data_IF_337483316188
#
_entry.id   IF_337483316188
#
_cell.length_a   1.000
_cell.length_b   1.000
_cell.length_c   1.000
_cell.angle_alpha   90.00
_cell.angle_beta   90.00
_cell.angle_gamma   90.00
#
_symmetry.space_group_name_H-M   'P 1'
#
loop_
_entity.id
_entity.type
_entity.pdbx_description
1 polymer ?
#
# COMPACT_ATOMS: atom_id res chain seq x y z
N UNK A 1 9.05 85.18 -54.23
CA UNK A 1 9.92 84.66 -55.21
C UNK A 1 10.71 83.33 -54.31
N UNK A 2 10.57 82.19 -54.81
CA UNK A 2 11.66 81.18 -54.71
C UNK A 2 11.90 80.56 -52.81
N UNK A 3 10.84 79.42 -53.29
CA UNK A 3 10.95 78.25 -51.52
C UNK A 3 12.39 77.34 -52.42
N UNK A 4 13.01 76.79 -51.46
CA UNK A 4 13.85 75.35 -51.31
C UNK A 4 14.25 75.01 -50.56
N UNK A 5 13.57 73.90 -49.77
CA UNK A 5 14.59 72.94 -48.92
C UNK A 5 14.87 73.32 -47.50
N UNK A 6 14.68 72.27 -46.56
CA UNK A 6 14.50 70.95 -46.55
C UNK A 6 13.96 70.66 -45.11
N UNK A 7 13.13 69.86 -44.57
CA UNK A 7 13.15 68.43 -43.68
C UNK A 7 13.61 68.36 -43.35
N UNK A 8 12.90 67.76 -41.75
CA UNK A 8 13.36 66.44 -40.85
C UNK A 8 11.97 66.48 -40.14
N UNK A 9 11.48 65.00 -39.88
CA UNK A 9 10.27 64.21 -39.88
C UNK A 9 9.51 64.24 -38.26
N UNK A 10 8.27 64.08 -38.21
CA UNK A 10 8.11 64.05 -37.12
C UNK A 10 7.73 62.70 -35.95
N UNK A 11 7.41 62.22 -35.32
CA UNK A 11 6.68 61.25 -34.37
C UNK A 11 5.99 61.83 -33.46
N UNK A 12 4.64 61.85 -33.27
CA UNK A 12 3.96 62.32 -32.22
C UNK A 12 3.58 61.02 -31.33
N UNK A 13 3.56 61.55 -29.98
CA UNK A 13 3.83 61.10 -28.82
C UNK A 13 2.20 60.53 -28.83
N UNK A 14 1.22 59.97 -28.44
CA UNK A 14 -0.03 59.80 -27.95
C UNK A 14 -0.12 58.97 -26.31
N UNK A 15 -0.51 59.85 -25.39
CA UNK A 15 -0.47 59.75 -23.49
C UNK A 15 -1.68 58.45 -23.30
N UNK A 16 -0.92 57.91 -22.95
CA UNK A 16 -2.02 57.01 -22.07
C UNK A 16 -2.46 56.86 -20.29
N UNK A 17 -3.47 56.84 -20.18
CA UNK A 17 -4.08 57.75 -18.81
C UNK A 17 -3.92 56.40 -18.01
N UNK A 18 -3.10 56.93 -16.92
CA UNK A 18 -3.17 56.15 -15.87
C UNK A 18 -4.62 55.45 -14.80
N UNK A 19 -4.63 54.23 -14.80
CA UNK A 19 -5.71 53.63 -13.72
C UNK A 19 -5.20 53.17 -12.76
N UNK A 20 -5.46 53.21 -11.29
CA UNK A 20 -4.88 52.68 -10.39
C UNK A 20 -5.07 51.02 -10.29
N UNK A 21 -3.88 50.69 -10.32
CA UNK A 21 -3.95 49.34 -9.96
C UNK A 21 -4.64 49.04 -8.32
N UNK A 22 -5.62 48.85 -8.04
CA UNK A 22 -6.20 47.55 -6.86
C UNK A 22 -5.01 46.51 -7.00
N UNK A 23 -3.94 46.75 -6.14
CA UNK A 23 -3.02 45.46 -5.97
C UNK A 23 -4.13 44.72 -4.83
N UNK A 24 -4.88 43.33 -4.95
CA UNK A 24 -4.88 42.46 -3.74
C UNK A 24 -3.63 42.06 -2.90
N UNK A 25 -3.83 42.90 -1.81
CA UNK A 25 -2.75 42.10 -0.78
C UNK A 25 -3.54 40.34 -1.05
N UNK A 26 -2.63 39.55 -1.19
CA UNK A 26 -2.91 38.10 -1.23
C UNK A 26 -2.68 37.67 0.46
N UNK A 27 -3.69 38.20 1.65
CA UNK A 27 -3.17 37.01 2.68
C UNK A 27 -2.51 36.05 2.67
N UNK A 28 -0.96 35.87 3.59
CA UNK A 28 -0.08 34.84 3.87
C UNK A 28 -1.06 33.43 3.78
N UNK A 29 -1.04 32.60 2.58
CA UNK A 29 -1.51 30.95 2.73
C UNK A 29 -1.37 30.35 3.88
N UNK A 30 -2.02 29.94 4.83
CA UNK A 30 -2.61 29.01 6.07
C UNK A 30 -1.86 27.85 5.58
N UNK A 31 -1.20 26.88 6.79
CA UNK A 31 -0.82 25.83 6.37
C UNK A 31 -1.45 24.87 5.93
N UNK A 32 -2.51 25.32 6.58
CA UNK A 32 -3.53 23.95 5.70
C UNK A 32 -3.81 24.37 4.17
N UNK A 33 -3.91 25.69 3.59
CA UNK A 33 -4.09 25.75 2.77
C UNK A 33 -2.87 25.15 1.95
N UNK A 34 -1.56 25.19 1.99
CA UNK A 34 -0.60 24.99 1.58
C UNK A 34 0.06 23.50 1.19
N UNK A 35 -0.56 22.74 2.48
CA UNK A 35 -1.22 21.07 2.56
C UNK A 35 -2.18 20.55 1.57
N UNK A 36 -2.97 21.29 1.26
CA UNK A 36 -4.49 20.45 1.13
C UNK A 36 -4.76 21.34 -0.37
N UNK A 37 -4.96 22.46 -0.74
CA UNK A 37 -5.08 23.09 -1.69
C UNK A 37 -5.16 22.83 -2.85
N UNK A 38 -3.66 22.06 -3.18
CA UNK A 38 -3.23 21.18 -4.21
C UNK A 38 -3.94 20.03 -4.48
N UNK A 39 -4.16 19.14 -3.28
CA UNK A 39 -5.25 18.35 -3.42
C UNK A 39 -7.01 17.67 -3.06
N UNK A 40 -7.16 19.49 -3.79
CA UNK A 40 -8.68 19.10 -3.50
C UNK A 40 -8.74 19.13 -5.27
N UNK A 41 -10.04 18.30 -5.20
CA UNK A 41 -10.99 18.47 -6.89
C UNK A 41 -10.56 16.90 -7.38
N UNK A 42 -10.46 16.89 -8.69
CA UNK A 42 -10.25 15.26 -9.17
C UNK A 42 -8.87 15.29 -9.60
N UNK A 43 -8.88 13.86 -9.07
CA UNK A 43 -7.31 13.02 -9.51
C UNK A 43 -7.28 13.38 -10.93
N UNK A 44 -5.99 13.54 -11.14
CA UNK A 44 -5.85 13.44 -12.82
C UNK A 44 -5.51 12.50 -13.78
N UNK A 45 -5.68 11.51 -12.79
CA UNK A 45 -5.99 10.12 -13.60
C UNK A 45 -7.42 9.06 -13.20
N UNK A 46 -7.70 10.19 -11.81
CA UNK A 46 -9.23 9.06 -11.34
C UNK A 46 -10.14 10.35 -11.05
N UNK A 47 -11.75 10.20 -11.95
CA UNK A 47 -12.77 11.05 -12.08
C UNK A 47 -13.06 10.95 -10.79
N UNK A 48 -12.65 11.01 -9.32
CA UNK A 48 -12.78 11.32 -7.79
C UNK A 48 -12.58 12.30 -7.53
N UNK A 49 -13.39 13.21 -6.80
CA UNK A 49 -12.79 14.34 -6.16
C UNK A 49 -12.77 13.81 -4.28
N UNK A 50 -11.50 14.51 -4.11
CA UNK A 50 -10.87 14.08 -2.89
C UNK A 50 -11.81 14.38 -1.50
N UNK A 51 -12.54 14.93 -1.21
CA UNK A 51 -14.01 15.13 -0.28
C UNK A 51 -14.93 14.15 -0.29
N UNK A 52 -14.89 13.38 -1.41
CA UNK A 52 -15.89 12.51 -1.38
C UNK A 52 -15.40 10.91 -0.99
N UNK A 53 -13.93 11.26 -1.55
CA UNK A 53 -13.27 9.90 -0.34
C UNK A 53 -13.01 9.89 0.44
N UNK A 54 -12.52 11.44 1.12
CA UNK A 54 -12.77 11.57 2.86
C UNK A 54 -13.83 11.29 3.55
N UNK A 55 -14.93 11.91 2.91
CA UNK A 55 -16.62 11.31 3.52
C UNK A 55 -16.92 10.33 3.71
N UNK A 56 -16.42 9.43 2.57
CA UNK A 56 -16.75 7.80 2.46
C UNK A 56 -15.48 7.16 3.45
N UNK A 57 -14.71 7.04 2.92
CA UNK A 57 -13.38 6.66 4.30
C UNK A 57 -13.60 7.34 5.72
N UNK A 58 -13.42 8.15 6.56
CA UNK A 58 -13.59 8.03 7.32
C UNK A 58 -14.96 8.13 8.17
N UNK A 59 -15.89 8.33 7.78
CA UNK A 59 -17.37 8.16 8.19
C UNK A 59 -17.83 6.72 8.36
N UNK A 60 -18.28 6.41 7.00
CA UNK A 60 -18.53 5.17 6.52
C UNK A 60 -17.65 3.81 6.80
N UNK A 61 -16.70 3.92 6.67
CA UNK A 61 -15.85 2.62 6.24
C UNK A 61 -14.57 2.73 8.12
N UNK A 62 -14.21 3.26 8.29
CA UNK A 62 -13.10 3.71 8.71
C UNK A 62 -13.57 2.56 10.15
N UNK A 63 -14.98 2.93 10.95
CA UNK A 63 -14.79 2.47 12.09
C UNK A 63 -15.21 1.14 11.83
N UNK A 64 -16.03 0.64 10.89
CA UNK A 64 -16.24 -1.10 10.95
C UNK A 64 -15.15 -1.79 10.16
N UNK A 65 -13.86 -1.30 9.52
CA UNK A 65 -12.44 -1.88 9.10
C UNK A 65 -12.05 -2.14 10.31
N UNK A 66 -11.85 -1.02 10.90
CA UNK A 66 -10.65 -0.83 12.30
C UNK A 66 -11.41 -1.70 13.06
N UNK A 67 -12.56 -2.00 13.62
CA UNK A 67 -13.23 -3.00 14.23
C UNK A 67 -13.07 -4.57 13.88
N UNK A 68 -12.71 -4.86 12.47
CA UNK A 68 -12.43 -5.79 11.22
C UNK A 68 -11.00 -6.26 11.96
N UNK A 69 -10.35 -5.64 12.14
CA UNK A 69 -8.99 -5.42 11.89
C UNK A 69 -8.11 -5.68 13.12
N UNK A 70 -9.06 -5.46 14.05
CA UNK A 70 -9.17 -5.75 15.49
C UNK A 70 -9.35 -7.56 15.90
N UNK A 71 -10.27 -8.26 15.16
CA UNK A 71 -10.42 -9.34 15.22
C UNK A 71 -9.23 -10.34 15.27
N UNK A 72 -9.35 -12.05 15.72
CA UNK A 72 -8.54 -12.67 15.72
C UNK A 72 -8.01 -12.91 14.28
N UNK A 73 -8.60 -13.25 13.48
CA UNK A 73 -8.74 -12.91 11.81
C UNK A 73 -7.21 -12.61 11.38
N UNK A 74 -7.41 -11.43 11.74
CA UNK A 74 -6.72 -10.22 11.12
C UNK A 74 -5.41 -9.73 11.80
N UNK A 75 -5.61 -10.01 12.77
CA UNK A 75 -4.69 -9.32 14.17
C UNK A 75 -3.21 -9.55 14.17
N UNK A 76 -3.16 -11.38 13.47
CA UNK A 76 -2.31 -11.96 13.79
C UNK A 76 -1.76 -12.10 12.25
N UNK A 77 -0.40 -12.07 12.19
CA UNK A 77 0.60 -12.10 10.70
C UNK A 77 1.63 -12.78 10.89
N UNK A 78 1.97 -13.70 9.59
CA UNK A 78 3.17 -14.79 10.07
C UNK A 78 4.07 -14.33 9.46
N UNK A 79 5.34 -14.03 10.02
CA UNK A 79 6.00 -13.56 9.28
C UNK A 79 7.74 -14.10 9.06
N UNK A 80 8.35 -13.90 8.73
CA UNK A 80 10.25 -14.07 8.68
C UNK A 80 11.13 -13.20 9.21
N UNK A 81 10.91 -12.46 10.45
CA UNK A 81 11.88 -11.38 10.48
C UNK A 81 13.16 -11.39 10.52
N UNK A 82 13.40 -12.79 10.77
CA UNK A 82 15.08 -12.99 10.88
C UNK A 82 15.85 -13.27 9.62
N UNK A 83 15.24 -13.23 8.01
CA UNK A 83 15.90 -13.57 6.90
C UNK A 83 17.14 -12.42 6.78
N UNK A 84 18.34 -12.83 6.13
CA UNK A 84 19.66 -11.84 6.15
C UNK A 84 19.12 -11.10 4.76
N UNK A 85 19.80 -9.84 4.57
CA UNK A 85 19.71 -9.29 3.40
C UNK A 85 20.52 -9.81 2.59
N UNK A 86 19.95 -10.54 1.29
CA UNK A 86 20.59 -10.72 0.03
C UNK A 86 20.94 -10.27 -0.45
N UNK A 87 21.12 -8.78 -0.47
CA UNK A 87 22.05 -7.61 -1.39
C UNK A 87 23.18 -7.42 -0.67
N UNK A 88 23.29 -6.99 0.83
CA UNK A 88 24.92 -6.90 1.01
C UNK A 88 24.62 -7.36 2.70
N UNK A 89 25.47 -6.91 3.04
CA UNK A 89 26.20 -7.05 4.12
C UNK A 89 26.00 -5.84 5.66
N UNK A 90 25.04 -5.29 5.71
CA UNK A 90 24.56 -4.52 7.05
C UNK A 90 25.09 -5.51 8.42
N UNK A 91 25.40 -4.82 9.21
CA UNK A 91 25.10 -4.75 10.54
C UNK A 91 23.67 -4.44 11.11
N UNK A 92 22.91 -5.54 11.39
CA UNK A 92 21.83 -4.91 11.60
C UNK A 92 21.67 -4.34 13.43
N UNK A 93 22.09 -3.14 13.36
CA UNK A 93 22.03 -2.09 14.59
C UNK A 93 20.71 -1.74 14.39
N UNK A 94 19.73 -2.40 14.74
CA UNK A 94 18.16 -1.41 15.16
C UNK A 94 19.06 -0.71 16.77
N UNK A 95 19.27 -0.02 16.96
CA UNK A 95 20.23 0.78 18.26
C UNK A 95 18.94 1.14 18.84
N UNK A 96 17.34 1.26 18.71
CA UNK A 96 16.31 1.67 19.04
C UNK A 96 15.54 0.57 19.79
N UNK A 97 15.10 0.37 20.89
CA UNK A 97 13.99 -0.30 22.02
C UNK A 97 12.53 -0.19 21.10
N UNK A 98 12.29 1.15 20.61
CA UNK A 98 10.72 0.95 20.39
C UNK A 98 10.70 0.67 18.31
N UNK A 99 11.66 -0.41 17.84
CA UNK A 99 11.85 -1.05 16.62
C UNK A 99 11.56 -2.45 16.52
N UNK A 100 12.15 -3.24 17.90
CA UNK A 100 11.51 -4.53 18.09
C UNK A 100 10.29 -4.62 17.92
N UNK A 101 10.23 -5.65 17.58
CA UNK A 101 8.81 -6.67 17.65
C UNK A 101 9.13 -7.95 18.51
N UNK A 102 7.57 -7.92 19.50
CA UNK A 102 7.57 -9.00 20.43
C UNK A 102 6.26 -10.13 19.25
N UNK A 103 7.01 -10.82 19.11
CA UNK A 103 6.57 -12.48 18.52
C UNK A 103 5.65 -12.69 19.78
N UNK A 104 4.71 -13.55 19.47
CA UNK A 104 3.72 -14.14 20.11
C UNK A 104 4.25 -15.22 20.86
N UNK A 105 3.95 -15.90 21.97
CA UNK A 105 3.55 -16.66 22.61
C UNK A 105 3.21 -17.93 21.78
N UNK A 106 3.59 -18.98 22.07
CA UNK A 106 2.60 -20.59 21.12
C UNK A 106 0.45 -20.06 22.29
N UNK A 107 0.87 -19.64 22.82
CA UNK A 107 -0.60 -20.03 23.67
C UNK A 107 -1.66 -18.89 23.57
N UNK A 108 -0.55 -17.60 23.09
CA UNK A 108 -1.57 -16.23 22.89
C UNK A 108 -2.31 -16.15 21.46
N UNK A 109 -1.79 -17.14 20.44
CA UNK A 109 -2.48 -17.55 18.85
C UNK A 109 -3.55 -18.57 19.01
N UNK A 110 -4.95 -18.30 18.37
CA UNK A 110 -6.06 -19.33 18.37
C UNK A 110 -5.47 -20.31 17.88
N UNK A 111 -6.01 -21.60 18.59
CA UNK A 111 -5.51 -23.30 17.54
C UNK A 111 -5.73 -23.33 16.52
N UNK A 112 -7.23 -22.72 15.76
CA UNK A 112 -7.25 -22.52 14.63
C UNK A 112 -6.27 -22.03 13.70
N UNK A 113 -5.71 -20.82 14.47
CA UNK A 113 -4.76 -20.46 13.15
C UNK A 113 -3.83 -20.88 12.87
N UNK A 114 -3.17 -21.46 14.37
CA UNK A 114 -2.05 -22.70 14.17
C UNK A 114 -2.02 -23.85 13.63
N UNK A 115 -2.92 -24.19 13.46
CA UNK A 115 -3.64 -25.34 13.11
C UNK A 115 -3.98 -25.46 11.27
N UNK A 116 -4.07 -24.16 10.85
CA UNK A 116 -4.27 -23.97 9.08
C UNK A 116 -3.27 -24.25 8.79
N UNK A 117 -1.99 -24.70 8.40
CA UNK A 117 -0.67 -25.44 8.22
C UNK A 117 -0.97 -27.08 8.29
N UNK A 118 -2.04 -27.85 8.69
CA UNK A 118 -2.65 -28.92 8.75
C UNK A 118 -4.45 -29.23 8.85
N UNK A 119 -4.69 -28.46 7.87
CA UNK A 119 -6.59 -28.32 7.81
C UNK A 119 -6.93 -29.25 6.51
N UNK A 120 -7.03 -29.97 6.45
CA UNK A 120 -8.30 -30.87 6.13
C UNK A 120 -8.69 -32.05 6.37
N UNK A 121 -9.93 -32.13 6.82
CA UNK A 121 -10.85 -33.43 7.56
C UNK A 121 -11.39 -32.91 9.43
N UNK A 122 -12.28 -33.24 9.53
CA UNK A 122 -13.05 -32.37 10.66
C UNK A 122 -12.98 -33.56 12.02
N UNK A 123 -12.16 -34.63 12.32
CA UNK A 123 -12.40 -35.70 13.28
C UNK A 123 -11.81 -35.31 14.59
N UNK A 124 -10.76 -34.55 14.09
CA UNK A 124 -9.70 -34.59 15.67
C UNK A 124 -9.90 -33.71 16.87
N UNK A 125 -10.72 -34.63 17.17
CA UNK A 125 -11.49 -33.98 18.53
C UNK A 125 -11.20 -35.23 19.64
N UNK A 126 -10.13 -36.02 19.74
CA UNK A 126 -9.98 -36.61 21.22
C UNK A 126 -7.93 -36.64 20.98
N UNK A 127 -7.73 -36.33 22.52
CA UNK A 127 -6.03 -35.99 23.00
C UNK A 127 -5.47 -37.35 23.41
N UNK A 128 -4.66 -38.02 22.45
CA UNK A 128 -3.58 -38.69 23.81
C UNK A 128 -2.24 -38.75 23.14
N UNK A 129 -1.04 -38.45 23.41
CA UNK A 129 0.33 -39.61 23.53
C UNK A 129 1.31 -38.81 21.80
N UNK A 130 2.19 -37.75 22.26
CA UNK A 130 3.60 -38.27 21.46
C UNK A 130 3.99 -39.20 21.45
N UNK A 131 4.12 -40.22 20.32
CA UNK A 131 5.27 -40.85 20.00
C UNK A 131 5.21 -41.57 18.73
N UNK A 132 5.71 -41.34 17.82
CA UNK A 132 6.50 -42.22 16.75
C UNK A 132 5.97 -41.32 15.49
N UNK A 133 7.26 -40.66 14.72
CA UNK A 133 7.63 -40.62 13.39
C UNK A 133 7.48 -41.98 12.63
N UNK A 134 6.19 -42.07 11.78
CA UNK A 134 5.94 -42.41 10.26
C UNK A 134 4.76 -42.78 9.69
N UNK A 135 4.33 -42.16 8.87
CA UNK A 135 3.24 -42.21 7.90
C UNK A 135 1.87 -42.33 8.48
N UNK A 136 0.96 -41.33 8.63
CA UNK A 136 -0.46 -41.54 8.10
C UNK A 136 -1.10 -40.21 7.45
N UNK A 137 -0.34 -40.02 5.60
CA UNK A 137 -0.87 -39.54 4.52
C UNK A 137 -2.37 -40.46 4.16
N UNK A 138 -3.21 -41.26 5.37
CA UNK A 138 -4.25 -42.28 4.34
C UNK A 138 -5.42 -40.87 4.34
N UNK A 139 -5.95 -41.01 3.14
CA UNK A 139 -6.80 -40.24 2.59
C UNK A 139 -7.94 -41.24 2.35
N UNK A 140 -9.17 -41.01 2.59
CA UNK A 140 -10.77 -41.89 1.87
C UNK A 140 -10.41 -42.17 0.49
N UNK A 141 -10.27 -43.84 0.35
CA UNK A 141 -10.15 -43.87 -1.22
C UNK A 141 -11.16 -44.41 -1.71
N UNK A 142 -11.82 -43.08 -2.50
CA UNK A 142 -12.41 -43.03 -3.37
C UNK A 142 -12.45 -42.37 -5.01
N UNK A 143 -10.75 -42.11 -4.92
CA UNK A 143 -10.02 -40.96 -6.19
C UNK A 143 -9.31 -41.94 -7.06
N UNK A 144 -9.70 -42.12 -8.07
CA UNK A 144 -8.48 -42.56 -9.22
C UNK A 144 -7.09 -42.64 -8.63
N UNK A 145 -5.73 -43.67 -8.35
CA UNK A 145 -4.21 -43.38 -8.16
C UNK A 145 -3.98 -42.67 -9.10
N UNK A 146 -4.53 -42.10 -10.48
CA UNK A 146 -4.19 -41.13 -11.42
C UNK A 146 -4.39 -40.00 -11.28
N UNK A 147 -5.62 -39.86 -10.57
CA UNK A 147 -6.23 -38.27 -10.12
C UNK A 147 -5.61 -37.73 -9.42
N UNK A 148 -5.09 -38.44 -8.20
CA UNK A 148 -4.71 -38.26 -6.86
C UNK A 148 -3.08 -37.92 -7.29
N UNK A 149 -2.40 -38.19 -8.62
CA UNK A 149 -1.06 -37.45 -8.78
C UNK A 149 -1.24 -36.48 -9.82
N UNK A 150 -2.61 -36.13 -10.16
CA UNK A 150 -2.10 -35.30 -11.18
C UNK A 150 -3.09 -34.23 -10.15
N UNK A 151 -3.78 -34.34 -9.35
CA UNK A 151 -3.99 -33.67 -8.08
C UNK A 151 -2.98 -32.63 -7.54
N UNK A 152 -1.76 -34.04 -7.28
CA UNK A 152 -0.60 -33.25 -6.25
C UNK A 152 0.42 -32.85 -7.24
N UNK A 153 0.35 -32.95 -8.58
CA UNK A 153 1.39 -32.41 -9.39
C UNK A 153 0.77 -30.96 -9.74
N UNK A 154 -0.87 -31.05 -9.81
CA UNK A 154 -1.43 -29.70 -9.98
C UNK A 154 -0.91 -28.57 -9.10
N UNK A 155 -1.52 -29.00 -7.61
CA UNK A 155 -1.12 -28.26 -6.48
C UNK A 155 0.51 -27.85 -6.43
N UNK A 156 1.44 -28.31 -6.41
CA UNK A 156 2.76 -28.08 -6.74
C UNK A 156 3.19 -27.22 -7.88
N UNK A 157 2.37 -27.35 -9.19
CA UNK A 157 2.52 -26.14 -10.30
C UNK A 157 2.00 -25.02 -9.91
N UNK A 158 0.77 -25.54 -9.29
CA UNK A 158 0.02 -24.38 -9.28
C UNK A 158 0.51 -22.90 -8.12
N UNK A 159 0.59 -23.61 -7.11
CA UNK A 159 1.48 -22.76 -5.78
C UNK A 159 2.85 -22.16 -5.93
N UNK A 160 3.38 -22.26 -6.98
CA UNK A 160 4.81 -22.48 -7.02
C UNK A 160 4.71 -21.04 -8.22
N UNK A 161 3.81 -21.00 -8.64
CA UNK A 161 3.63 -19.90 -9.86
C UNK A 161 3.31 -19.00 -10.05
N UNK A 162 1.47 -18.62 -8.99
CA UNK A 162 0.85 -17.18 -9.00
C UNK A 162 1.24 -16.65 -8.23
N UNK A 163 1.83 -16.66 -6.78
CA UNK A 163 2.22 -15.77 -5.74
C UNK A 163 3.17 -14.81 -6.23
N UNK A 164 2.39 -13.30 -5.67
CA UNK A 164 3.22 -12.08 -6.02
C UNK A 164 4.20 -11.80 -4.95
N UNK A 165 4.24 -12.33 -4.04
CA UNK A 165 5.60 -12.64 -2.89
C UNK A 165 6.14 -13.92 -2.80
N UNK A 166 6.72 -13.65 -1.52
CA UNK A 166 8.20 -14.66 -1.31
C UNK A 166 7.30 -16.11 -0.81
N UNK A 167 6.38 -17.35 -1.11
CA UNK A 167 5.76 -17.64 -0.47
C UNK A 167 7.01 -18.51 1.19
N UNK A 168 8.55 -18.54 0.50
CA UNK A 168 9.72 -18.62 1.40
C UNK A 168 9.03 -18.26 2.78
N UNK A 169 9.10 -17.20 3.21
CA UNK A 169 8.59 -16.49 4.17
C UNK A 169 7.39 -17.39 5.02
N UNK A 170 6.47 -17.99 4.25
CA UNK A 170 5.62 -18.88 5.43
C UNK A 170 5.86 -20.19 5.80
N UNK A 171 6.44 -20.90 4.53
CA UNK A 171 6.98 -22.26 4.81
C UNK A 171 7.81 -22.41 6.20
N UNK A 172 9.10 -21.22 6.01
CA UNK A 172 10.28 -21.34 6.67
C UNK A 172 9.76 -21.52 8.25
N UNK A 173 10.93 -22.19 8.94
CA UNK A 173 10.97 -22.76 10.41
C UNK A 173 10.99 -21.58 11.36
N UNK A 174 11.87 -20.46 10.64
CA UNK A 174 11.77 -18.89 11.50
C UNK A 174 10.70 -18.29 11.16
N UNK A 175 10.04 -18.36 10.88
CA UNK A 175 8.01 -18.10 10.13
C UNK A 175 7.52 -17.63 11.72
N UNK A 176 7.41 -16.39 12.06
CA UNK A 176 6.21 -16.28 13.81
C UNK A 176 5.50 -15.90 13.36
N UNK A 177 4.30 -16.14 14.47
CA UNK A 177 3.07 -15.03 13.91
C UNK A 177 3.47 -13.78 14.99
N UNK A 178 2.64 -12.36 14.50
CA UNK A 178 2.89 -11.56 15.46
C UNK A 178 1.79 -10.67 15.23
N UNK A 179 1.62 -10.41 16.94
CA UNK A 179 -0.06 -9.17 17.27
C UNK A 179 0.53 -7.77 16.20
N UNK A 180 -0.22 -7.87 15.15
CA UNK A 180 0.34 -6.32 14.71
C UNK A 180 -0.96 -5.20 15.52
N UNK A 181 -1.06 -5.48 16.79
CA UNK A 181 -1.93 -4.65 17.61
C UNK A 181 -0.78 -4.16 19.15
N UNK A 182 -0.18 -5.08 19.34
CA UNK A 182 0.99 -4.37 19.90
C UNK A 182 2.12 -3.89 19.53
N UNK A 183 2.44 -4.19 17.88
CA UNK A 183 2.98 -3.94 17.08
C UNK A 183 2.92 -2.63 15.68
N UNK A 184 1.83 -1.43 16.37
CA UNK A 184 1.37 -0.76 15.59
C UNK A 184 2.88 0.05 14.75
N UNK A 185 2.25 0.47 13.20
CA UNK A 185 3.55 1.38 12.43
C UNK A 185 3.07 2.83 13.04
N UNK A 186 3.97 2.96 13.46
CA UNK A 186 4.37 4.37 14.28
C UNK A 186 5.91 5.13 13.96
N UNK A 187 6.42 6.42 14.52
CA UNK A 187 7.18 6.69 14.44
C UNK A 187 8.41 5.61 14.73
N UNK A 188 9.71 5.24 14.70
CA UNK A 188 10.44 4.43 15.13
C UNK A 188 12.07 4.80 15.23
N UNK A 189 12.22 5.93 14.85
CA UNK A 189 13.19 6.71 13.98
C UNK A 189 14.43 6.55 13.37
N UNK A 190 13.95 5.41 12.24
CA UNK A 190 14.51 4.90 11.28
C UNK A 190 14.99 5.88 10.29
N UNK A 191 15.79 6.48 9.60
CA UNK A 191 16.29 7.70 9.09
C UNK A 191 17.71 7.50 8.60
N UNK A 192 18.10 8.24 7.65
CA UNK A 192 19.37 8.09 6.83
C UNK A 192 19.62 7.78 5.93
N UNK A 193 21.21 7.67 5.82
CA UNK A 193 21.47 6.72 4.38
C UNK A 193 21.22 5.26 4.26
N UNK A 194 20.55 4.30 5.34
CA UNK A 194 20.05 2.96 5.46
C UNK A 194 18.62 3.18 4.71
N UNK A 195 17.91 4.08 5.46
CA UNK A 195 16.50 4.43 4.72
C UNK A 195 16.46 5.08 3.30
N UNK A 196 16.78 5.58 3.42
CA UNK A 196 17.36 6.46 1.40
C UNK A 196 17.71 5.37 0.70
N UNK A 197 18.61 4.53 1.06
CA UNK A 197 19.17 3.42 0.17
C UNK A 197 18.06 2.36 -0.06
N UNK A 198 17.38 1.91 0.74
CA UNK A 198 16.22 1.07 0.82
C UNK A 198 15.42 1.55 -0.43
N UNK A 199 14.73 2.79 -0.11
CA UNK A 199 13.50 3.94 -1.23
C UNK A 199 14.34 3.60 -2.33
N UNK A 200 15.44 4.77 -2.40
CA UNK A 200 16.48 3.84 -3.69
C UNK A 200 16.26 2.91 -4.71
N UNK A 201 16.69 2.01 -3.94
CA UNK A 201 16.29 0.42 -4.61
C UNK A 201 14.85 -0.06 -5.01
N UNK A 202 14.22 0.11 -3.99
CA UNK A 202 12.92 -0.21 -4.59
C UNK A 202 12.47 0.87 -5.33
N UNK A 203 12.64 2.14 -6.00
CA UNK A 203 12.23 2.98 -6.72
C UNK A 203 13.09 2.61 -7.92
N UNK A 204 14.18 2.39 -8.15
CA UNK A 204 14.99 1.57 -8.74
C UNK A 204 14.28 0.24 -9.65
N UNK A 205 13.62 -0.64 -8.93
CA UNK A 205 12.93 -1.89 -9.39
C UNK A 205 12.12 -1.26 -10.62
N UNK A 206 11.40 -0.09 -11.17
CA UNK A 206 10.54 0.35 -11.99
C UNK A 206 11.35 0.66 -13.55
N UNK A 207 12.07 -0.36 -13.35
CA UNK A 207 12.82 -0.93 -14.82
C UNK A 207 12.21 -2.04 -15.80
N UNK A 208 10.97 -1.69 -16.65
CA UNK A 208 10.52 -2.24 -17.51
C UNK A 208 11.14 -1.68 -18.83
N UNK A 209 12.45 -2.09 -19.23
CA UNK A 209 12.97 -1.82 -20.21
C UNK A 209 13.06 -1.62 -21.97
N UNK A 210 13.47 -1.06 -22.49
CA UNK A 210 14.68 -0.55 -23.11
C UNK A 210 16.00 0.53 -22.52
N UNK A 211 17.08 -0.04 -22.00
CA UNK A 211 17.96 0.37 -21.75
C UNK A 211 18.35 2.26 -22.28
N UNK A 212 17.58 2.69 -23.45
CA UNK A 212 18.35 3.94 -24.19
C UNK A 212 17.61 5.06 -23.03
N UNK A 213 16.94 5.13 -22.29
CA UNK A 213 16.37 6.80 -21.53
C UNK A 213 17.29 6.41 -20.27
N UNK A 214 18.46 7.94 -20.27
CA UNK A 214 19.00 8.14 -18.88
C UNK A 214 18.31 8.77 -17.87
N UNK A 215 17.92 8.50 -17.12
CA UNK A 215 16.96 8.99 -15.78
C UNK A 215 17.70 10.12 -14.99
N UNK A 216 17.01 11.10 -14.99
CA UNK A 216 17.10 12.67 -13.75
C UNK A 216 17.49 11.66 -12.49
N UNK A 217 18.80 11.71 -11.46
CA UNK A 217 19.22 11.39 -10.79
C UNK A 217 17.94 12.16 -9.32
N UNK A 218 17.65 10.80 -8.35
CA UNK A 218 16.82 11.06 -7.41
C UNK A 218 15.94 12.67 -7.23
N UNK A 219 15.10 13.12 -7.33
CA UNK A 219 14.68 13.98 -6.33
C UNK A 219 14.69 14.24 -5.00
N UNK A 220 15.43 13.37 -3.93
CA UNK A 220 15.46 13.12 -2.95
C UNK A 220 16.87 13.35 -2.32
N UNK A 221 17.94 13.40 -3.70
CA UNK A 221 19.22 14.51 -3.19
C UNK A 221 18.86 15.54 -2.95
N UNK A 222 19.19 16.25 -1.68
CA UNK A 222 19.22 17.48 -1.61
C UNK A 222 20.61 18.12 -2.11
N UNK A 223 20.95 18.81 -2.84
CA UNK A 223 22.20 19.12 -3.70
C UNK A 223 22.36 19.43 -4.63
N UNK A 224 22.28 21.20 -4.88
CA UNK A 224 22.48 21.93 -5.83
C UNK A 224 22.02 21.83 -7.42
N UNK A 225 21.05 22.33 -8.35
CA UNK A 225 21.06 22.26 -9.31
C UNK A 225 19.73 23.29 -9.20
N UNK A 226 19.57 24.87 -9.76
CA UNK A 226 18.63 25.99 -9.94
C UNK A 226 18.15 24.88 -11.72
N UNK A 227 17.52 24.03 -12.14
CA UNK A 227 16.83 24.42 -13.34
C UNK A 227 16.26 22.84 -13.63
N UNK A 228 16.07 21.89 -12.81
CA UNK A 228 15.81 20.52 -12.96
C UNK A 228 14.52 20.33 -12.55
N UNK A 229 13.49 21.07 -11.90
CA UNK A 229 12.21 20.43 -11.38
C UNK A 229 11.37 19.82 -12.02
N UNK A 230 11.09 20.57 -13.54
CA UNK A 230 10.03 20.23 -14.55
C UNK A 230 10.60 18.77 -15.27
N UNK A 231 11.97 18.37 -15.21
CA UNK A 231 12.28 17.33 -15.93
C UNK A 231 11.86 15.76 -15.92
N UNK A 232 11.63 15.24 -14.00
CA UNK A 232 11.73 14.24 -13.73
C UNK A 232 9.81 14.06 -14.48
N UNK A 233 9.48 14.76 -13.77
CA UNK A 233 7.67 14.57 -14.01
C UNK A 233 7.35 14.32 -15.42
N UNK A 234 7.57 15.50 -16.02
CA UNK A 234 7.19 15.41 -17.54
C UNK A 234 8.20 14.19 -18.19
N UNK A 235 9.09 13.53 -17.86
CA UNK A 235 10.16 12.34 -18.46
C UNK A 235 9.26 11.06 -17.71
N UNK A 236 8.36 11.21 -16.28
CA UNK A 236 7.53 10.19 -15.65
C UNK A 236 6.16 10.21 -16.61
N UNK A 237 6.01 11.28 -17.18
CA UNK A 237 4.14 11.95 -18.11
C UNK A 237 5.12 11.03 -19.57
N UNK A 238 6.09 11.14 -19.68
CA UNK A 238 6.63 10.65 -20.72
C UNK A 238 7.06 8.86 -21.20
N UNK A 239 6.30 8.62 -19.65
CA UNK A 239 6.86 7.05 -19.32
C UNK A 239 5.30 6.49 -19.92
N UNK A 240 5.47 4.94 -20.11
CA UNK A 240 3.79 4.17 -20.17
C UNK A 240 3.83 3.79 -19.62
N UNK A 241 2.35 4.03 -19.26
CA UNK A 241 1.12 4.26 -18.56
C UNK A 241 1.43 3.17 -17.26
N UNK A 242 2.07 1.87 -17.80
CA UNK A 242 2.24 1.17 -16.70
C UNK A 242 3.58 1.27 -15.28
N UNK A 243 4.56 2.30 -15.93
CA UNK A 243 5.33 2.97 -15.16
C UNK A 243 4.93 3.73 -14.44
N UNK A 244 4.43 4.53 -15.10
CA UNK A 244 3.57 5.93 -14.26
C UNK A 244 2.77 5.05 -12.95
N UNK A 245 1.84 3.96 -13.26
CA UNK A 245 0.65 3.17 -11.91
C UNK A 245 2.02 2.97 -10.89
N UNK A 246 2.84 2.54 -11.59
CA UNK A 246 4.11 1.79 -10.27
C UNK A 246 4.52 2.76 -9.39
N UNK A 247 5.27 3.91 -9.96
CA UNK A 247 5.58 4.91 -9.40
C UNK A 247 4.85 5.22 -8.63
N UNK A 248 3.49 5.59 -8.94
CA UNK A 248 2.73 6.21 -7.86
C UNK A 248 2.05 5.28 -6.93
N UNK A 249 1.68 3.98 -7.24
CA UNK A 249 1.21 2.73 -5.99
C UNK A 249 2.52 3.06 -5.03
N UNK A 250 3.87 2.81 -5.53
CA UNK A 250 4.82 2.54 -4.67
C UNK A 250 5.37 4.44 -3.64
N UNK A 251 4.79 5.37 -4.58
CA UNK A 251 5.01 6.60 -4.02
C UNK A 251 3.52 6.99 -2.56
N UNK A 252 2.59 6.56 -3.04
CA UNK A 252 1.41 6.55 -2.23
C UNK A 252 1.87 5.51 -0.75
N UNK A 253 2.46 4.50 -1.43
CA UNK A 253 3.05 3.65 -0.31
C UNK A 253 3.76 4.35 1.19
N UNK A 254 4.64 5.13 0.30
CA UNK A 254 6.08 5.63 0.96
C UNK A 254 5.35 6.81 1.43
N UNK A 255 3.99 7.84 0.88
CA UNK A 255 3.46 8.82 1.80
C UNK A 255 3.05 8.18 2.74
N UNK A 256 1.93 7.06 2.46
CA UNK A 256 1.35 6.31 4.02
C UNK A 256 1.76 6.04 5.18
N UNK A 257 3.32 5.83 4.96
CA UNK A 257 4.39 5.62 6.29
C UNK A 257 5.07 6.57 6.67
N UNK A 258 5.01 7.57 5.40
CA UNK A 258 5.37 9.00 6.01
C UNK A 258 4.15 9.63 6.91
N UNK A 259 3.09 9.27 6.72
CA UNK A 259 1.80 9.93 7.51
C UNK A 259 1.67 9.25 8.66
N UNK A 260 1.70 8.07 8.96
CA UNK A 260 1.70 7.48 10.07
C UNK A 260 3.40 7.54 11.37
N UNK A 261 3.90 8.10 10.85
CA UNK A 261 5.22 8.29 11.20
C UNK A 261 4.92 9.95 11.85
N UNK A 262 4.17 10.80 11.11
CA UNK A 262 3.74 11.87 11.66
C UNK A 262 2.57 12.17 12.52
N UNK A 263 1.58 11.28 12.47
CA UNK A 263 0.16 11.41 13.05
C UNK A 263 0.54 10.65 14.72
N UNK A 264 1.47 9.61 14.65
CA UNK A 264 2.00 8.72 15.85
C UNK A 264 3.61 9.08 16.29
N UNK A 265 3.88 10.45 15.93
CA UNK A 265 5.15 10.58 16.74
C UNK A 265 5.68 10.56 17.96
N UNK A 266 6.84 10.12 18.41
CA UNK A 266 7.17 10.30 19.98
C UNK A 266 7.30 11.64 20.49
N UNK A 267 6.47 12.58 20.84
CA UNK A 267 7.14 13.94 20.62
C UNK A 267 7.39 14.03 22.40
N UNK A 268 7.39 13.12 23.21
CA UNK A 268 8.45 13.07 24.78
C UNK A 268 8.85 11.81 25.18
N UNK A 269 10.27 12.06 25.29
CA UNK A 269 10.68 10.62 26.04
C UNK A 269 11.48 10.71 27.41
N UNK A 270 10.84 10.98 28.24
CA UNK A 270 11.04 11.08 29.49
C UNK A 270 11.55 9.84 29.82
N UNK A 271 12.33 10.35 30.89
CA UNK A 271 12.79 8.84 32.06
C UNK A 271 11.14 8.12 32.61
N UNK A 272 9.90 9.12 32.82
CA UNK A 272 9.23 8.69 33.30
C UNK A 272 8.15 8.02 32.41
N UNK A 273 8.00 8.87 31.54
CA UNK A 273 6.98 8.86 30.59
C UNK A 273 7.01 8.89 29.28
N UNK A 274 6.36 8.23 27.82
CA UNK A 274 6.62 8.45 26.34
C UNK A 274 5.58 8.74 26.13
N UNK A 275 4.62 10.02 25.51
CA UNK A 275 4.33 10.54 24.79
C UNK A 275 4.20 10.58 23.34
N UNK A 276 3.31 9.70 22.89
CA UNK A 276 2.70 9.60 21.52
C UNK A 276 1.67 10.62 21.28
N UNK A 277 2.20 11.00 19.67
CA UNK A 277 0.77 11.77 18.93
C UNK A 277 1.11 12.66 17.72
N UNK A 278 0.51 13.51 17.38
CA UNK A 278 0.64 14.01 16.21
C UNK A 278 1.79 15.35 15.80
N UNK A 279 3.08 15.13 15.28
CA UNK A 279 3.72 16.14 15.11
C UNK A 279 3.52 17.01 13.76
N UNK A 280 3.03 17.91 13.90
CA UNK A 280 2.82 19.33 13.18
C UNK A 280 3.85 19.47 12.39
N UNK A 281 5.26 19.99 12.88
CA UNK A 281 5.97 20.19 12.04
C UNK A 281 6.58 19.01 11.38
N UNK A 282 7.10 17.48 11.62
CA UNK A 282 6.91 16.66 10.97
C UNK A 282 6.27 16.65 9.32
N UNK A 283 4.78 16.76 9.67
CA UNK A 283 4.43 16.75 8.96
C UNK A 283 4.27 17.38 7.52
N UNK A 284 4.21 18.82 8.29
CA UNK A 284 4.41 20.17 6.90
C UNK A 284 5.69 20.06 6.31
N UNK A 285 7.11 19.48 7.15
CA UNK A 285 8.43 19.04 6.53
C UNK A 285 7.70 17.96 5.00
N UNK A 286 6.94 17.77 5.21
CA UNK A 286 7.26 16.67 4.27
C UNK A 286 6.21 16.36 3.39
N UNK A 287 4.83 17.45 3.89
CA UNK A 287 3.87 17.45 2.95
C UNK A 287 3.27 18.52 2.40
N UNK A 288 3.88 20.14 2.90
CA UNK A 288 3.73 21.25 2.93
C UNK A 288 4.18 21.52 1.53
N UNK A 289 3.33 22.09 0.44
CA UNK A 289 3.39 22.71 -0.95
C UNK A 289 4.26 23.76 -0.78
N UNK A 290 4.44 24.47 0.34
CA UNK A 290 6.09 25.79 -0.05
C UNK A 290 6.82 25.17 0.50
N UNK A 291 6.76 24.44 1.61
CA UNK A 291 8.13 23.94 2.16
C UNK A 291 9.00 22.79 1.19
N UNK A 292 7.92 21.88 0.15
CA UNK A 292 8.51 20.88 -0.51
C UNK A 292 8.10 21.58 -2.02
N UNK A 293 8.36 22.70 -2.49
CA UNK A 293 8.45 22.83 -3.76
C UNK A 293 7.10 22.35 -4.32
N UNK A 294 5.87 21.99 -4.16
CA UNK A 294 4.68 21.12 -4.74
C UNK A 294 4.72 19.52 -4.53
N UNK A 295 5.78 19.35 -4.10
CA UNK A 295 6.23 17.47 -4.03
C UNK A 295 5.49 16.69 -3.04
N UNK A 296 5.12 17.48 -1.45
CA UNK A 296 4.07 17.19 -0.87
C UNK A 296 2.60 16.62 -1.23
N UNK A 297 1.99 18.15 -1.70
CA UNK A 297 0.39 17.46 -2.24
C UNK A 297 0.93 16.55 -3.40
N UNK A 298 1.53 16.33 -4.42
CA UNK A 298 1.68 15.21 -5.42
C UNK A 298 1.78 14.15 -4.61
N UNK A 299 2.80 13.94 -3.86
CA UNK A 299 3.13 12.92 -2.48
C UNK A 299 1.42 12.41 -2.40
N UNK A 300 0.47 13.27 -1.66
CA UNK A 300 -0.46 13.28 -1.40
C UNK A 300 -1.18 12.66 -2.15
N UNK A 301 -1.60 13.29 -3.61
CA UNK A 301 -2.15 12.52 -4.70
C UNK A 301 -1.86 10.96 -5.08
N UNK A 302 -1.08 10.42 -4.73
CA UNK A 302 -0.46 9.57 -5.14
C UNK A 302 -0.72 8.45 -3.95
N UNK A 303 -0.92 8.80 -2.49
CA UNK A 303 -1.59 8.10 -1.52
C UNK A 303 -3.42 8.01 -1.78
N UNK A 304 -3.93 9.42 -2.35
CA UNK A 304 -5.51 8.62 -2.73
C UNK A 304 -5.54 7.77 -3.91
N UNK A 305 -4.39 7.37 -4.88
CA UNK A 305 -4.59 7.14 -5.86
C UNK A 305 -4.03 4.99 -5.45
N UNK A 306 -3.06 5.38 -4.71
CA UNK A 306 -3.37 4.32 -4.08
C UNK A 306 -4.18 3.46 -3.14
N UNK A 307 -5.43 4.37 -2.79
CA UNK A 307 -6.24 3.80 -1.36
C UNK A 307 -7.28 3.85 -2.77
N UNK A 308 -7.57 4.41 -3.92
CA UNK A 308 -8.55 4.16 -4.73
C UNK A 308 -8.47 2.47 -5.58
N UNK A 309 -7.18 1.69 -5.43
CA UNK A 309 -6.31 1.09 -6.64
C UNK A 309 -6.51 -0.31 -5.52
N UNK A 310 -6.37 -0.14 -4.28
CA UNK A 310 -6.58 -1.47 -3.12
C UNK A 310 -7.91 -1.04 -2.94
N UNK A 311 -9.07 -0.36 -2.76
CA UNK A 311 -10.52 -0.19 -2.76
C UNK A 311 -11.42 -0.89 -4.09
N UNK A 312 -10.53 -0.64 -5.09
CA UNK A 312 -11.00 -1.42 -6.28
C UNK A 312 -10.91 -2.82 -6.19
N UNK A 313 -9.44 -3.12 -6.06
CA UNK A 313 -9.46 -4.45 -5.56
C UNK A 313 -10.30 -5.15 -4.75
N UNK A 314 -10.67 -4.79 -3.39
CA UNK A 314 -11.60 -5.04 -2.66
C UNK A 314 -13.17 -5.04 -3.10
N UNK A 315 -13.79 -4.26 -4.04
CA UNK A 315 -14.75 -4.35 -4.57
C UNK A 315 -14.73 -5.28 -5.86
N UNK A 316 -13.72 -5.92 -6.18
CA UNK A 316 -14.02 -6.88 -7.01
C UNK A 316 -13.61 -8.38 -6.92
N UNK A 317 -13.17 -8.29 -5.62
CA UNK A 317 -12.82 -9.65 -4.78
C UNK A 317 -13.96 -9.67 -3.96
N UNK A 318 -14.94 -9.08 -3.77
CA UNK A 318 -16.28 -9.68 -3.26
C UNK A 318 -17.11 -11.20 -3.64
N UNK A 319 -17.34 -11.72 -4.58
CA UNK A 319 -17.60 -12.74 -5.02
C UNK A 319 -16.96 -13.94 -4.37
N UNK A 320 -15.88 -13.82 -3.97
CA UNK A 320 -14.91 -14.90 -3.89
C UNK A 320 -15.27 -15.22 -1.64
N UNK A 321 -15.51 -14.33 -1.35
CA UNK A 321 -16.26 -13.98 -0.50
C UNK A 321 -17.27 -14.27 0.16
N UNK A 322 -18.12 -14.02 -0.58
CA UNK A 322 -19.79 -14.69 -1.02
C UNK A 322 -19.45 -15.62 -0.55
N UNK A 323 -18.89 -16.45 -1.30
CA UNK A 323 -19.00 -18.21 -1.38
C UNK A 323 -19.30 -18.89 -0.03
N UNK A 324 -20.48 -19.65 -0.34
CA UNK A 324 -20.86 -20.03 1.16
C UNK A 324 -19.57 -21.27 1.90
N UNK A 325 -18.96 -21.87 1.25
CA UNK A 325 -17.79 -22.83 1.41
C UNK A 325 -16.41 -21.39 2.01
N UNK A 326 -16.07 -20.34 1.87
CA UNK A 326 -15.87 -19.34 2.45
C UNK A 326 -15.52 -19.51 4.02
N UNK A 327 -14.40 -19.68 4.88
CA UNK A 327 -14.57 -19.25 5.84
C UNK A 327 -13.62 -18.56 6.72
N UNK A 328 -13.70 -17.78 7.87
CA UNK A 328 -12.40 -16.88 8.23
C UNK A 328 -12.35 -17.65 9.15
N UNK A 329 -12.03 -18.73 8.98
CA UNK A 329 -11.23 -19.85 10.41
C UNK A 329 -10.34 -19.59 11.45
N UNK A 330 -10.93 -19.66 12.99
CA UNK A 330 -9.92 -18.97 14.15
C UNK A 330 -9.88 -19.73 15.10
N UNK A 331 -10.87 -21.13 14.91
CA UNK A 331 -11.54 -21.72 16.21
C UNK A 331 -12.46 -21.55 16.64
N UNK A 332 -12.89 -20.09 16.43
CA UNK A 332 -14.08 -19.77 17.60
C UNK A 332 -15.32 -19.87 16.13
N UNK A 333 -16.27 -20.53 16.30
CA UNK A 333 -17.28 -20.42 15.15
C UNK A 333 -18.13 -19.47 15.39
N UNK A 334 -18.54 -18.83 16.67
CA UNK A 334 -19.73 -17.83 16.44
C UNK A 334 -18.89 -16.64 15.85
N UNK A 335 -17.32 -16.38 16.65
CA UNK A 335 -17.22 -15.09 16.37
C UNK A 335 -16.66 -14.72 14.71
N UNK A 336 -16.14 -16.29 14.01
CA UNK A 336 -16.06 -16.35 12.68
C UNK A 336 -16.94 -15.94 11.72
N UNK A 337 -17.93 -16.34 12.21
CA UNK A 337 -19.35 -15.71 11.27
C UNK A 337 -19.75 -14.41 11.53
N UNK A 338 -19.40 -14.02 12.86
CA UNK A 338 -19.70 -12.39 12.63
C UNK A 338 -18.86 -11.83 12.28
N UNK A 339 -17.90 -12.45 12.05
CA UNK A 339 -16.55 -11.41 11.05
C UNK A 339 -16.52 -11.82 9.75
N UNK A 340 -17.47 -13.16 9.30
CA UNK A 340 -17.42 -13.36 7.80
C UNK A 340 -18.58 -11.97 7.43
N UNK A 341 -19.81 -11.99 8.55
CA UNK A 341 -20.57 -10.89 8.09
C UNK A 341 -20.34 -9.46 8.29
N UNK A 342 -19.20 -9.34 9.01
CA UNK A 342 -18.77 -7.83 9.22
C UNK A 342 -17.94 -7.51 7.77
N UNK A 343 -16.91 -8.52 7.43
CA UNK A 343 -15.95 -8.06 5.99
C UNK A 343 -16.95 -7.76 5.17
N UNK A 344 -18.13 -8.87 4.98
CA UNK A 344 -18.99 -8.85 3.64
C UNK A 344 -19.77 -7.48 3.17
N UNK A 345 -20.38 -6.77 5.05
CA UNK A 345 -20.87 -5.26 5.06
C UNK A 345 -20.02 -4.58 4.10
N UNK A 346 -18.38 -4.74 4.60
CA UNK A 346 -17.25 -3.93 4.48
C UNK A 346 -17.43 -3.49 2.94
N UNK A 347 -17.48 -5.20 2.30
CA UNK A 347 -17.15 -5.06 1.06
C UNK A 347 -17.95 -4.61 -0.07
N UNK A 348 -19.48 -4.74 0.47
CA UNK A 348 -20.50 -4.36 -0.16
C UNK A 348 -20.55 -2.89 -0.07
N UNK A 349 -20.60 -1.98 1.14
CA UNK A 349 -20.22 -0.97 0.93
C UNK A 349 -19.02 -0.20 0.14
N UNK A 350 -17.62 -0.78 0.18
CA UNK A 350 -16.82 -1.05 -0.84
C UNK A 350 -17.14 -1.03 -2.45
N UNK A 351 -18.32 -1.86 -2.47
CA UNK A 351 -19.20 -1.89 -4.01
C UNK A 351 -19.98 -0.75 -3.79
N UNK A 352 -20.37 0.02 -3.08
CA UNK A 352 -21.52 0.91 -3.60
C UNK A 352 -20.87 2.16 -3.84
N UNK A 353 -19.37 2.50 -3.60
CA UNK A 353 -18.67 3.83 -3.67
C UNK A 353 -18.53 3.93 -5.45
N UNK A 354 -19.20 4.93 -5.66
CA UNK A 354 -19.09 5.15 -6.89
C UNK A 354 -17.64 5.75 -7.94
N UNK A 355 -16.92 4.71 -7.96
CA UNK A 355 -15.77 4.66 -8.67
C UNK A 355 -16.11 4.38 -10.41
N UNK A 356 -15.58 5.63 -10.89
CA UNK A 356 -15.22 5.27 -12.03
C UNK A 356 -14.09 5.10 -12.25
N UNK A 357 -13.39 4.00 -12.88
CA UNK A 357 -11.92 3.87 -13.12
C UNK A 357 -12.51 3.80 -14.61
N UNK A 358 -11.34 4.12 -15.76
CA UNK A 358 -11.41 3.50 -17.06
C UNK A 358 -10.46 2.46 -16.76
N UNK A 359 -11.34 1.43 -17.43
CA UNK A 359 -10.75 -0.23 -16.90
C UNK A 359 -10.10 -0.26 -18.07
N UNK A 360 -10.36 0.64 -19.42
CA UNK A 360 -9.40 0.23 -20.49
C UNK A 360 -7.72 1.15 -20.66
N UNK A 361 -7.61 1.96 -19.51
CA UNK A 361 -6.63 2.60 -19.23
C UNK A 361 -5.20 1.91 -19.04
N UNK A 362 -5.82 1.04 -18.08
CA UNK A 362 -4.62 0.05 -17.26
C UNK A 362 -4.18 -1.48 -17.27
N UNK A 363 -5.71 -2.12 -17.46
CA UNK A 363 -5.32 -3.31 -16.63
C UNK A 363 -6.21 -3.82 -18.02
N UNK A 364 -7.27 -3.78 -18.89
CA UNK A 364 -7.55 -4.13 -20.21
C UNK A 364 -6.72 -3.99 -21.27
N UNK A 365 -5.31 -3.91 -21.40
CA UNK A 365 -5.06 -4.06 -22.40
C UNK A 365 -5.20 -5.45 -23.74
N UNK A 366 -4.60 -5.83 -24.79
CA UNK A 366 -4.36 -6.97 -25.02
C UNK A 366 -3.98 -8.05 -24.56
N UNK A 367 -4.68 -9.20 -24.41
CA UNK A 367 -4.36 -10.31 -23.74
C UNK A 367 -2.76 -10.53 -23.70
N UNK A 368 -1.98 -10.98 -24.49
CA UNK A 368 -0.50 -10.66 -24.21
C UNK A 368 -0.06 -9.77 -23.40
N UNK A 369 -0.70 -8.35 -23.67
CA UNK A 369 0.17 -7.04 -22.87
C UNK A 369 -0.20 -7.21 -21.67
N UNK A 370 -1.28 -7.61 -21.22
CA UNK A 370 -1.79 -7.53 -19.51
C UNK A 370 -1.26 -8.88 -18.96
N UNK A 371 -1.27 -9.86 -19.57
CA UNK A 371 -0.82 -11.28 -19.10
C UNK A 371 1.50 -10.96 -18.47
N UNK A 372 1.91 -10.31 -19.98
CA UNK A 372 2.98 -9.36 -19.38
C UNK A 372 3.27 -8.77 -18.33
N UNK A 373 2.22 -7.59 -18.34
CA UNK A 373 2.25 -6.69 -16.98
C UNK A 373 2.03 -7.49 -15.78
N UNK A 374 1.01 -8.52 -15.71
CA UNK A 374 0.64 -9.14 -14.39
C UNK A 374 2.34 -9.58 -13.80
N UNK A 375 3.06 -10.44 -15.00
CA UNK A 375 4.35 -10.78 -14.83
C UNK A 375 5.19 -10.32 -13.53
N UNK A 376 5.56 -9.14 -14.46
CA UNK A 376 6.61 -8.27 -14.58
C UNK A 376 5.77 -7.38 -13.14
N UNK A 377 4.91 -6.93 -12.72
CA UNK A 377 4.71 -6.32 -11.24
C UNK A 377 4.44 -7.57 -10.45
N UNK A 378 4.02 -9.21 -10.63
CA UNK A 378 4.80 -9.98 -9.68
C UNK A 378 6.04 -10.46 -9.74
N UNK A 379 6.71 -10.02 -10.57
CA UNK A 379 8.37 -9.93 -10.49
C UNK A 379 9.14 -8.64 -9.22
N UNK A 380 8.33 -7.58 -9.59
CA UNK A 380 9.09 -6.71 -9.02
C UNK A 380 8.31 -6.78 -7.39
N UNK A 381 7.14 -7.48 -7.30
CA UNK A 381 6.78 -6.97 -5.81
C UNK A 381 7.32 -8.22 -4.50
N UNK A 382 7.91 -9.33 -5.74
CA UNK A 382 8.64 -10.52 -5.41
C UNK A 382 10.37 -9.69 -4.83
N UNK A 383 10.97 -8.99 -5.60
CA UNK A 383 11.84 -8.52 -5.52
C UNK A 383 11.99 -7.38 -4.84
N UNK A 384 10.64 -6.30 -3.96
CA UNK A 384 10.64 -5.59 -3.25
C UNK A 384 10.20 -5.88 -2.01
N UNK A 385 9.67 -7.93 -1.73
CA UNK A 385 9.68 -8.34 -0.43
C UNK A 385 10.85 -8.92 -0.22
N UNK A 386 12.08 -8.99 -1.23
CA UNK A 386 13.37 -9.65 -0.66
C UNK A 386 14.11 -8.11 -0.19
N UNK A 387 13.98 -7.17 -1.09
CA UNK A 387 14.52 -5.97 -0.20
C UNK A 387 14.07 -5.61 1.37
N UNK A 388 12.74 -5.42 1.33
CA UNK A 388 12.48 -5.70 2.72
C UNK A 388 13.17 -6.39 3.77
N UNK A 389 13.75 -7.51 3.30
CA UNK A 389 14.66 -8.55 4.51
C UNK A 389 16.29 -7.33 4.85
N UNK A 390 16.57 -6.50 3.90
CA UNK A 390 17.58 -5.85 4.26
C UNK A 390 17.06 -4.55 4.85
N UNK A 391 15.85 -4.29 5.58
CA UNK A 391 15.84 -3.32 6.64
C UNK A 391 16.04 -3.48 7.64
N UNK A 392 16.96 -2.92 8.59
CA UNK A 392 17.24 -2.80 9.81
C UNK A 392 16.14 -2.70 10.89
N UNK A 393 15.45 -1.79 10.64
CA UNK A 393 14.06 -1.80 11.67
C UNK A 393 13.01 -2.71 11.49
N UNK A 394 12.71 -3.67 12.90
CA UNK A 394 12.11 -4.68 12.83
C UNK A 394 10.52 -4.70 12.66
N UNK A 395 10.33 -3.31 13.15
CA UNK A 395 8.84 -2.64 12.96
C UNK A 395 8.60 -2.35 11.24
N UNK A 396 9.38 -1.46 11.25
CA UNK A 396 9.11 -1.00 9.54
C UNK A 396 9.64 -2.33 8.52
N UNK A 397 10.20 -3.57 8.70
CA UNK A 397 10.28 -4.45 7.75
C UNK A 397 8.87 -5.06 8.39
N UNK A 398 8.71 -5.70 9.33
CA UNK A 398 7.20 -6.27 9.45
C UNK A 398 6.17 -5.31 8.64
N UNK A 399 5.97 -3.68 8.44
CA UNK A 399 4.39 -3.47 7.97
C UNK A 399 4.85 -3.23 6.33
N UNK A 400 6.67 -3.19 6.34
CA UNK A 400 6.88 -3.13 4.49
C UNK A 400 6.40 -4.15 3.82
N UNK A 401 7.05 -5.44 4.65
CA UNK A 401 6.30 -6.89 4.13
C UNK A 401 4.82 -7.09 4.17
N UNK A 402 4.11 -6.91 5.20
CA UNK A 402 2.72 -6.66 4.86
C UNK A 402 2.02 -5.92 3.76
N UNK A 403 2.36 -4.43 3.70
CA UNK A 403 1.93 -3.63 2.58
C UNK A 403 2.47 -4.07 1.53
N UNK A 404 3.50 -4.30 1.47
CA UNK A 404 4.13 -4.96 -0.29
C UNK A 404 3.26 -6.08 -0.38
N UNK A 405 2.66 -7.30 0.43
CA UNK A 405 2.11 -8.54 -0.19
C UNK A 405 0.71 -7.64 -0.39
N UNK A 406 -0.18 -7.26 0.71
CA UNK A 406 -1.40 -6.54 0.71
C UNK A 406 -1.26 -6.15 -0.57
N UNK A 407 -0.63 -4.56 -1.18
CA UNK A 407 -0.63 -4.53 -2.42
C UNK A 407 -0.12 -5.02 -4.14
N UNK A 408 0.86 -6.10 -3.87
CA UNK A 408 0.60 -7.15 -4.62
C UNK A 408 -0.41 -8.41 -4.86
N UNK A 409 -1.28 -8.44 -3.89
CA UNK A 409 -2.63 -9.20 -3.40
C UNK A 409 -3.47 -7.93 -4.28
N UNK A 410 -3.94 -7.14 -3.97
CA UNK A 410 -4.48 -6.20 -4.64
C UNK A 410 -4.21 -6.28 -6.22
N UNK A 411 -2.98 -6.06 -6.63
CA UNK A 411 -2.72 -6.27 -8.16
C UNK A 411 -3.35 -7.82 -8.43
N UNK A 412 -3.12 -8.65 -8.02
CA UNK A 412 -3.60 -9.98 -8.51
C UNK A 412 -4.84 -10.21 -8.53
N UNK A 413 -5.61 -9.55 -7.60
CA UNK A 413 -7.26 -9.43 -7.95
C UNK A 413 -7.39 -8.76 -8.78
N UNK A 414 -7.04 -7.96 -9.54
CA UNK A 414 -7.34 -6.52 -10.98
C UNK A 414 -6.98 -7.29 -12.02
N UNK A 415 -5.40 -8.33 -12.05
CA UNK A 415 -5.54 -8.75 -12.98
C UNK A 415 -5.92 -10.13 -13.15
N UNK A 416 -6.86 -10.41 -12.64
CA UNK A 416 -8.11 -11.47 -12.19
C UNK A 416 -9.45 -11.10 -12.54
N UNK A 417 -9.85 -10.32 -13.13
CA UNK A 417 -11.02 -9.48 -13.15
C UNK A 417 -11.96 -10.83 -13.49
N UNK A 418 -11.58 -11.52 -15.04
CA UNK A 418 -12.60 -12.33 -15.88
C UNK A 418 -12.64 -13.73 -14.70
N UNK A 419 -11.53 -14.15 -13.75
CA UNK A 419 -11.45 -15.18 -13.51
C UNK A 419 -12.26 -15.60 -12.53
N UNK A 420 -12.39 -14.20 -11.40
CA UNK A 420 -13.24 -13.64 -10.49
C UNK A 420 -14.60 -13.54 -10.68
N UNK A 421 -15.02 -13.30 -11.85
CA UNK A 421 -16.12 -13.07 -12.52
C UNK A 421 -16.58 -14.45 -12.79
N UNK A 422 -15.95 -15.59 -13.84
CA UNK A 422 -16.47 -17.14 -14.11
C UNK A 422 -16.37 -17.46 -12.88
N UNK A 423 -16.47 -17.36 -11.57
CA UNK A 423 -16.15 -18.02 -10.29
C UNK A 423 -17.28 -18.76 -9.94
N UNK A 424 -17.93 -20.53 -9.76
CA UNK A 424 -18.96 -20.89 -9.34
C UNK A 424 -19.28 -20.43 -8.06
N UNK A 425 -20.95 -20.07 -8.05
CA UNK A 425 -21.29 -19.73 -7.31
C UNK A 425 -21.47 -21.05 -5.87
N UNK A 426 -20.95 -21.84 -6.19
CA UNK A 426 -21.25 -23.33 -5.03
C UNK A 426 -20.05 -23.70 -5.14
N UNK A 427 -19.41 -24.60 -4.69
CA UNK A 427 -18.14 -25.72 -5.03
C UNK A 427 -16.39 -24.86 -4.92
N UNK A 428 -15.89 -25.73 -4.57
CA UNK A 428 -14.51 -24.83 -4.69
C UNK A 428 -13.86 -24.67 -5.65
N UNK A 429 -13.03 -23.16 -5.33
CA UNK A 429 -12.75 -22.51 -6.80
C UNK A 429 -11.11 -22.81 -7.29
N UNK A 430 -11.09 -23.51 -8.36
CA UNK A 430 -9.80 -23.60 -8.45
C UNK A 430 -9.11 -22.96 -9.21
N UNK A 431 -9.80 -21.76 -10.04
CA UNK A 431 -8.72 -20.88 -10.97
C UNK A 431 -8.30 -20.12 -10.43
N UNK A 432 -9.30 -19.59 -8.69
CA UNK A 432 -8.83 -18.18 -7.89
C UNK A 432 -8.80 -18.67 -6.41
N UNK A 433 -7.57 -18.61 -6.14
CA UNK A 433 -7.48 -18.78 -4.46
C UNK A 433 -6.56 -17.53 -3.89
N UNK A 434 -6.88 -16.97 -2.86
CA UNK A 434 -6.14 -16.72 -2.10
C UNK A 434 -5.81 -17.24 -0.20
N UNK A 435 -4.71 -17.53 -0.10
CA UNK A 435 -4.24 -17.52 1.14
C UNK A 435 -4.39 -16.81 2.25
N UNK A 436 -4.71 -17.69 3.46
CA UNK A 436 -4.77 -16.38 4.93
C UNK A 436 -4.26 -15.69 4.84
N UNK A 437 -2.66 -15.53 4.23
CA UNK A 437 -1.49 -14.75 4.57
C UNK A 437 -2.48 -13.49 3.36
N UNK A 438 -2.02 -14.01 2.21
CA UNK A 438 -2.96 -12.61 1.23
C UNK A 438 -4.13 -11.69 1.87
N UNK A 439 -5.26 -13.16 2.39
CA UNK A 439 -6.24 -12.06 2.88
C UNK A 439 -5.81 -11.44 3.98
N UNK A 440 -5.16 -11.76 4.77
CA UNK A 440 -4.76 -10.69 5.79
C UNK A 440 -3.58 -9.48 5.76
N UNK A 441 -2.80 -9.69 4.93
CA UNK A 441 -2.06 -8.15 4.51
C UNK A 441 -3.32 -7.42 3.34
N UNK A 442 -3.90 -7.94 2.57
CA UNK A 442 -4.29 -7.10 1.50
C UNK A 442 -5.61 -6.46 2.56
N UNK A 443 -6.51 -6.67 3.33
CA UNK A 443 -6.87 -5.77 4.51
C UNK A 443 -6.24 -4.87 5.40
N UNK A 444 -5.21 -5.65 5.95
CA UNK A 444 -4.33 -4.91 6.87
C UNK A 444 -3.85 -3.72 6.27
N UNK A 445 -3.22 -3.28 5.02
CA UNK A 445 -2.39 -3.18 3.99
C UNK A 445 -3.42 -1.71 3.51
N UNK A 446 -4.72 -2.12 3.34
CA UNK A 446 -5.55 -1.39 2.79
C UNK A 446 -6.65 -0.22 4.35
N UNK A 447 -6.32 -0.98 5.11
CA UNK A 447 -6.51 -0.93 6.73
C UNK A 447 -5.17 0.58 7.19
N UNK A 448 -4.20 0.79 6.78
CA UNK A 448 -2.93 1.47 6.76
C UNK A 448 -3.18 2.62 5.74
N UNK A 449 -3.59 2.44 4.71
CA UNK A 449 -4.24 3.88 3.91
C UNK A 449 -5.57 4.36 3.93
N UNK A 450 -6.10 3.64 4.27
CA UNK A 450 -7.34 3.97 5.03
C UNK A 450 -7.49 4.60 6.49
N UNK A 451 -6.33 4.38 7.24
CA UNK A 451 -5.83 5.27 8.63
C UNK A 451 -5.00 6.40 8.53
N UNK A 452 -4.14 6.39 7.02
CA UNK A 452 -3.62 7.64 6.51
C UNK A 452 -4.75 8.44 6.08
N UNK A 453 -5.64 8.26 5.12
CA UNK A 453 -6.50 9.30 4.79
C UNK A 453 -7.28 10.19 6.12
N UNK A 454 -7.71 9.15 7.04
CA UNK A 454 -8.22 9.55 8.39
C UNK A 454 -7.56 10.85 8.77
N UNK A 455 -6.23 10.38 8.61
CA UNK A 455 -5.15 11.71 9.67
C UNK A 455 -4.55 12.56 8.51
N UNK A 456 -5.08 12.74 7.47
CA UNK A 456 -4.97 13.85 6.76
C UNK A 456 -6.56 15.05 6.91
N UNK A 457 -7.00 14.19 7.62
CA UNK A 457 -8.50 15.12 8.04
C UNK A 457 -8.01 15.65 9.33
N UNK A 458 -7.33 14.73 10.35
CA UNK A 458 -6.83 14.96 11.44
C UNK A 458 -5.65 16.56 11.45
N UNK A 459 -4.81 16.10 10.59
CA UNK A 459 -3.96 16.98 10.41
C UNK A 459 -4.55 18.28 9.59
N UNK A 460 -5.58 18.63 8.75
CA UNK A 460 -6.33 19.67 8.58
C UNK A 460 -6.73 20.41 9.29
N UNK A 461 -7.59 19.51 10.26
CA UNK A 461 -8.02 20.05 11.71
C UNK A 461 -6.96 20.62 12.81
N UNK A 462 -5.89 20.22 12.84
CA UNK A 462 -4.67 20.59 13.96
C UNK A 462 -4.17 21.66 12.76
N UNK A 463 -4.33 22.21 11.40
CA UNK A 463 -3.23 23.04 10.96
C UNK A 463 -4.27 24.32 10.82
N UNK A 464 -5.39 24.20 11.50
CA UNK A 464 -6.60 25.14 11.24
C UNK A 464 -6.24 25.85 12.60
N UNK A 465 -6.23 25.10 13.68
CA UNK A 465 -6.01 25.61 14.95
C UNK A 465 -4.84 26.28 15.35
N UNK A 466 -3.43 25.80 14.53
CA UNK A 466 -2.12 26.58 14.43
C UNK A 466 -2.13 28.16 13.89
N UNK A 467 -1.99 28.68 14.20
CA UNK A 467 -2.33 30.54 14.10
C UNK A 467 -0.86 31.01 14.11
#
# INVERSE_FOLDING_TARGET
MGRGWGLFVGLLGVVWLLCPAHGEERQPETAAQRCFCQVSGYLDDCTCDVETIDKFNNYRLFPRLQKLLESDYFRYYKVNLKKPCPFWNDINQCGRRDCAVKPCHSDEVPDGIKSASYKYSEEANHIEECEQAERLGAVDASLSEETQKAVLQWTKHDDSSDSFCEVDDIQSPDAEYVDLLLNPERYTGYKGPDAWRIWSVIYEENCFKPQTIQRPLNPLASGQGKSKENTFYSWLEGLCVEKRAFYRLISGLHASINVHLSARYLLQDTWLEKKWGHNITEFQQRFDGILTEGEGPRRLKNLYFLYLIELRALSKVLPFFERPDFQLFTGNKAQDAENKVLLLEILHEIKSFPLHFDENSFFAGDKNEAHKLKEDFRLHFRNISRIMDCVGCFKCRLWGKLQTQGLGTALKILFSEKLIANMPESGPSYEFQLTRQEIVSLFNAFGRISTSVRELENFRHLLQDVH
#
